data_IF_653159066404
#
_entry.id   IF_653159066404
#
_cell.length_a   1.000
_cell.length_b   1.000
_cell.length_c   1.000
_cell.angle_alpha   90.00
_cell.angle_beta   90.00
_cell.angle_gamma   90.00
#
_symmetry.space_group_name_H-M   'P 1'
#
loop_
_entity.id
_entity.type
_entity.pdbx_description
1 polymer ?
#
# COMPACT_ATOMS: atom_id res chain seq x y z
N UNK A 1 -8.07 11.71 7.12
CA UNK A 1 -7.25 10.79 8.37
C UNK A 1 -8.09 9.76 9.06
N UNK A 2 -9.61 9.82 9.20
CA UNK A 2 -10.07 9.03 9.54
C UNK A 2 -10.37 7.55 9.29
N UNK A 3 -10.29 7.13 7.47
CA UNK A 3 -10.04 6.53 6.91
C UNK A 3 -8.66 5.47 7.86
N UNK A 4 -7.62 6.67 8.15
CA UNK A 4 -5.97 6.25 8.01
C UNK A 4 -6.33 5.60 10.12
N UNK A 5 -6.85 6.20 10.53
CA UNK A 5 -6.91 5.74 11.88
C UNK A 5 -8.14 4.45 12.10
N UNK A 6 -8.93 3.96 10.96
CA UNK A 6 -9.23 3.03 11.30
C UNK A 6 -8.57 1.95 10.71
N UNK A 7 -8.42 2.11 9.79
CA UNK A 7 -7.28 1.16 9.22
C UNK A 7 -5.98 0.56 9.99
N UNK A 8 -5.75 1.80 11.15
CA UNK A 8 -4.36 1.58 12.07
C UNK A 8 -5.14 0.45 12.82
N UNK A 9 -6.37 0.70 13.43
CA UNK A 9 -6.93 -0.07 14.35
C UNK A 9 -7.17 -1.51 14.02
N UNK A 10 -7.52 -1.46 12.47
CA UNK A 10 -7.76 -3.09 11.88
C UNK A 10 -6.71 -3.91 12.25
N UNK A 11 -5.22 -3.21 11.15
CA UNK A 11 -4.04 -3.98 11.68
C UNK A 11 -3.45 -4.10 12.81
N UNK A 12 -3.71 -3.13 13.82
CA UNK A 12 -2.97 -3.78 14.80
C UNK A 12 -4.00 -4.50 15.91
N UNK A 13 -5.46 -4.87 15.68
CA UNK A 13 -6.25 -5.95 15.97
C UNK A 13 -5.48 -7.07 16.06
N UNK A 14 -4.88 -7.17 14.18
CA UNK A 14 -4.48 -8.27 13.85
C UNK A 14 -3.12 -9.22 14.74
N UNK A 15 -2.19 -7.36 14.76
CA UNK A 15 -1.15 -8.00 15.49
C UNK A 15 -1.31 -8.66 16.73
N UNK A 16 -2.50 -8.03 17.61
CA UNK A 16 -2.64 -8.64 18.95
C UNK A 16 -2.82 -10.01 19.12
N UNK A 17 -3.24 -10.60 17.74
CA UNK A 17 -3.78 -11.96 18.04
C UNK A 17 -2.18 -12.51 17.22
N UNK A 18 -0.76 -12.00 17.00
CA UNK A 18 -0.23 -12.76 16.19
C UNK A 18 0.90 -13.13 17.70
N UNK A 19 1.96 -14.05 17.79
CA UNK A 19 2.96 -14.49 18.96
C UNK A 19 4.14 -14.38 18.13
N UNK A 20 5.63 -14.87 18.85
CA UNK A 20 6.76 -14.20 18.67
C UNK A 20 7.02 -15.29 17.33
N UNK A 21 7.18 -16.64 17.67
CA UNK A 21 7.34 -17.38 16.35
C UNK A 21 6.40 -17.12 15.27
N UNK A 22 5.31 -16.36 14.82
CA UNK A 22 4.69 -15.58 13.68
C UNK A 22 5.71 -15.06 13.20
N UNK A 23 6.49 -14.21 13.78
CA UNK A 23 6.78 -13.20 13.27
C UNK A 23 7.92 -13.30 12.29
N UNK A 24 8.74 -14.56 12.88
CA UNK A 24 9.90 -15.47 11.82
C UNK A 24 9.20 -16.10 10.19
N UNK A 25 7.29 -16.13 10.33
CA UNK A 25 6.99 -17.16 9.44
C UNK A 25 6.90 -16.06 8.34
N UNK A 26 6.87 -16.67 6.94
CA UNK A 26 6.87 -16.13 5.92
C UNK A 26 5.58 -15.23 5.62
N UNK A 27 5.61 -13.54 5.57
CA UNK A 27 4.75 -13.22 4.74
C UNK A 27 4.32 -13.44 3.18
N UNK A 28 3.49 -12.63 2.76
CA UNK A 28 2.75 -12.97 1.22
C UNK A 28 3.84 -12.35 0.13
N UNK A 29 4.86 -11.34 0.56
CA UNK A 29 5.66 -11.18 -0.34
C UNK A 29 6.79 -11.75 0.05
N UNK A 30 7.89 -12.28 -1.52
CA UNK A 30 9.00 -12.77 -1.56
C UNK A 30 10.12 -12.22 -0.39
N UNK A 31 10.40 -13.25 0.35
CA UNK A 31 11.75 -13.06 1.19
C UNK A 31 11.72 -12.42 2.23
N UNK A 32 10.16 -12.26 2.91
CA UNK A 32 10.23 -10.63 4.08
C UNK A 32 9.38 -11.83 4.70
N UNK A 33 9.37 -11.62 6.02
CA UNK A 33 9.08 -12.35 7.43
C UNK A 33 7.78 -11.40 7.83
N UNK A 34 6.71 -11.75 8.77
CA UNK A 34 5.98 -11.20 8.76
C UNK A 34 6.28 -9.78 10.13
N UNK A 35 7.61 -10.07 10.43
CA UNK A 35 8.39 -8.85 11.05
C UNK A 35 8.93 -7.69 10.12
N UNK A 36 9.63 -8.26 9.09
CA UNK A 36 10.01 -7.75 7.87
C UNK A 36 8.16 -6.18 7.25
N UNK A 37 7.63 -6.86 7.29
CA UNK A 37 5.95 -6.34 7.10
C UNK A 37 5.78 -5.16 7.97
N UNK A 38 5.76 -5.51 9.18
CA UNK A 38 5.63 -4.34 10.43
C UNK A 38 6.37 -3.62 10.11
N UNK A 39 7.98 -3.70 10.41
CA UNK A 39 8.83 -2.85 10.28
C UNK A 39 8.58 -1.99 9.27
N UNK A 40 8.20 -2.62 8.02
CA UNK A 40 8.41 -1.77 6.89
C UNK A 40 6.93 -0.77 7.03
N UNK A 41 5.99 -1.01 7.60
CA UNK A 41 4.69 -0.12 7.82
C UNK A 41 5.12 1.09 9.01
N UNK A 42 5.80 0.63 9.64
CA UNK A 42 6.46 1.89 11.20
C UNK A 42 7.22 2.51 10.50
N UNK A 43 8.25 2.22 9.56
CA UNK A 43 9.33 3.42 8.80
C UNK A 43 8.53 4.03 7.26
N UNK A 44 7.36 3.32 6.67
CA UNK A 44 6.73 4.07 6.10
C UNK A 44 5.43 5.43 6.57
N UNK A 45 5.26 5.04 7.68
CA UNK A 45 4.69 6.07 8.78
C UNK A 45 5.60 7.60 8.96
N UNK A 46 6.71 6.90 9.57
CA UNK A 46 8.21 7.88 9.64
C UNK A 46 8.48 8.22 8.18
N UNK A 47 8.15 8.37 7.16
CA UNK A 47 8.77 8.30 6.07
C UNK A 47 7.72 9.44 5.49
N UNK A 48 5.98 9.64 5.97
CA UNK A 48 5.44 9.99 5.93
C UNK A 48 5.24 11.67 6.62
N UNK A 49 5.77 11.41 8.06
CA UNK A 49 6.31 12.74 8.49
C UNK A 49 6.76 13.32 8.25
N UNK A 50 7.68 13.12 7.54
CA UNK A 50 8.82 13.63 6.50
C UNK A 50 7.97 14.70 5.34
N UNK A 51 6.79 14.10 4.81
CA UNK A 51 6.52 15.16 4.05
C UNK A 51 5.76 15.66 4.20
N UNK A 52 5.19 15.41 5.46
CA UNK A 52 3.72 16.35 6.05
C UNK A 52 4.77 18.03 6.67
N UNK A 53 5.87 17.65 7.23
CA UNK A 53 6.79 18.64 7.72
C UNK A 53 7.38 19.40 6.54
N UNK A 54 8.04 18.95 5.77
CA UNK A 54 8.55 19.35 4.16
C UNK A 54 6.79 20.20 3.81
N UNK A 55 5.61 19.90 3.83
CA UNK A 55 4.72 20.77 3.32
C UNK A 55 4.33 21.58 4.36
N UNK A 56 4.71 21.76 6.07
CA UNK A 56 4.12 22.71 6.46
C UNK A 56 5.38 23.86 7.01
N UNK A 57 7.09 23.46 6.39
CA UNK A 57 7.76 24.30 6.52
C UNK A 57 8.22 24.88 5.70
N UNK A 58 7.94 24.34 4.12
CA UNK A 58 8.62 24.63 2.68
C UNK A 58 10.14 24.13 2.66
N UNK A 59 10.83 23.39 3.93
CA UNK A 59 12.38 22.92 3.59
C UNK A 59 11.68 21.45 3.11
N UNK A 60 12.56 21.26 2.34
CA UNK A 60 12.50 20.10 1.82
C UNK A 60 13.01 18.78 2.34
N UNK A 61 12.30 17.58 2.49
CA UNK A 61 12.13 16.76 3.29
C UNK A 61 11.85 15.58 2.67
N UNK A 62 13.02 14.68 2.54
CA UNK A 62 12.22 13.40 1.39
C UNK A 62 11.58 12.25 2.57
N UNK A 63 11.13 11.32 2.03
CA UNK A 63 10.79 10.03 2.59
C UNK A 63 11.90 9.46 3.87
N UNK A 64 12.65 8.85 2.89
CA UNK A 64 13.65 8.41 3.32
C UNK A 64 15.41 8.94 2.65
N UNK A 65 16.10 9.26 3.90
CA UNK A 65 17.69 9.53 3.93
C UNK A 65 18.12 9.22 2.33
N UNK A 66 18.20 7.53 2.23
CA UNK A 66 18.49 6.75 0.96
C UNK A 66 17.88 5.45 1.06
N UNK A 67 17.39 5.06 0.37
CA UNK A 67 17.54 3.26 -0.18
C UNK A 67 17.97 2.55 0.73
N UNK A 68 19.21 2.56 1.44
CA UNK A 68 20.12 1.75 1.90
C UNK A 68 19.76 1.76 3.55
N UNK A 69 19.56 3.00 4.00
CA UNK A 69 19.43 2.93 4.91
C UNK A 69 17.54 2.75 5.61
N UNK A 70 16.77 2.93 4.96
CA UNK A 70 15.45 2.26 4.84
C UNK A 70 15.81 1.08 4.58
N UNK A 71 16.24 -0.01 3.62
CA UNK A 71 16.38 -1.35 3.93
C UNK A 71 16.99 -1.42 4.88
N UNK A 72 17.64 -1.16 5.56
CA UNK A 72 18.80 -1.62 6.52
C UNK A 72 17.57 -1.62 8.00
N UNK A 73 17.19 -0.09 8.41
CA UNK A 73 15.97 0.00 8.94
C UNK A 73 14.99 -1.15 9.10
N UNK A 74 14.23 -1.66 7.77
CA UNK A 74 13.67 -2.99 7.85
C UNK A 74 14.48 -4.02 8.55
N UNK A 75 15.12 -4.57 7.88
CA UNK A 75 16.26 -5.31 8.27
C UNK A 75 16.16 -5.63 10.26
N UNK A 76 17.17 -4.34 10.53
CA UNK A 76 17.41 -4.27 11.65
C UNK A 76 15.81 -4.09 12.45
N UNK A 77 14.78 -3.89 11.83
CA UNK A 77 13.74 -3.71 12.90
C UNK A 77 13.04 -4.84 12.33
N UNK A 78 12.89 -6.19 11.77
CA UNK A 78 12.13 -7.04 11.31
C UNK A 78 12.24 -8.33 12.55
N UNK A 79 13.35 -8.78 13.11
CA UNK A 79 13.57 -9.63 14.15
C UNK A 79 13.28 -8.57 15.59
N UNK A 80 12.58 -7.45 15.72
CA UNK A 80 12.06 -7.33 17.04
C UNK A 80 10.98 -7.66 17.85
N UNK A 81 11.07 -7.86 19.13
CA UNK A 81 9.93 -9.03 19.70
C UNK A 81 8.61 -7.73 19.66
N UNK A 82 7.16 -8.97 19.57
CA UNK A 82 5.91 -8.48 18.96
C UNK A 82 5.65 -6.81 19.58
N UNK A 83 6.31 -7.42 21.37
CA UNK A 83 5.59 -6.07 21.87
C UNK A 83 6.45 -4.73 21.46
N UNK A 84 7.74 -4.66 20.60
CA UNK A 84 8.45 -3.49 20.41
C UNK A 84 7.99 -3.53 19.16
N UNK A 85 7.76 -4.76 17.97
CA UNK A 85 6.85 -4.75 16.96
C UNK A 85 5.80 -3.43 17.14
N UNK A 86 4.81 -3.99 18.06
CA UNK A 86 3.25 -3.46 18.42
C UNK A 86 3.46 -1.77 18.73
N UNK A 87 4.08 -2.01 19.55
CA UNK A 87 4.75 -0.21 20.08
C UNK A 87 5.24 0.45 18.43
N UNK A 88 6.14 0.10 18.30
CA UNK A 88 6.89 1.28 17.10
C UNK A 88 5.15 1.32 16.23
N UNK A 89 4.55 0.41 15.54
CA UNK A 89 3.02 0.79 15.01
C UNK A 89 2.56 1.74 15.71
N UNK A 90 2.12 1.45 16.78
CA UNK A 90 1.68 2.57 17.80
C UNK A 90 2.01 3.91 17.47
N UNK A 91 3.19 3.76 18.25
CA UNK A 91 3.79 5.24 18.17
C UNK A 91 4.39 6.14 16.75
N UNK A 92 4.89 4.96 15.84
CA UNK A 92 4.73 5.98 14.57
C UNK A 92 3.36 6.47 13.49
N UNK A 93 2.35 5.32 14.17
CA UNK A 93 1.07 6.16 13.53
C UNK A 93 0.81 7.09 14.33
N UNK A 94 1.21 7.15 15.89
CA UNK A 94 0.68 8.29 16.48
C UNK A 94 1.64 9.62 15.88
N UNK A 95 2.28 9.55 15.78
CA UNK A 95 3.38 10.66 15.32
C UNK A 95 3.19 11.21 14.12
N UNK A 96 2.26 10.37 13.41
CA UNK A 96 1.62 10.38 11.63
C UNK A 96 0.53 11.49 11.67
N UNK A 97 -0.30 10.89 13.03
CA UNK A 97 -1.35 11.35 13.31
C UNK A 97 -1.12 12.93 13.68
N UNK A 98 -0.61 13.02 14.86
CA UNK A 98 -0.22 13.79 14.91
C UNK A 98 0.39 15.35 14.06
N UNK A 99 1.77 14.73 13.19
CA UNK A 99 1.66 15.99 12.17
C UNK A 99 0.51 15.96 11.23
N UNK A 100 -0.26 14.93 11.16
CA UNK A 100 -1.23 15.88 9.76
C UNK A 100 -2.17 16.84 10.71
N UNK A 101 -2.23 17.09 12.12
CA UNK A 101 -2.95 18.14 12.51
C UNK A 101 -2.32 19.35 12.35
N UNK A 102 -1.01 19.49 11.76
CA UNK A 102 0.04 21.08 11.76
C UNK A 102 -0.38 21.57 10.57
N UNK A 103 -0.65 21.25 9.16
CA UNK A 103 -0.65 21.66 8.19
C UNK A 103 -1.82 22.56 7.92
N UNK A 104 -1.52 23.90 7.61
CA UNK A 104 -3.05 24.72 7.23
C UNK A 104 -3.26 24.00 5.97
N UNK A 105 -4.95 24.62 5.55
CA UNK A 105 -5.36 24.16 4.09
C UNK A 105 -4.45 24.68 3.20
N UNK A 106 -3.68 25.66 2.88
CA UNK A 106 -3.07 25.90 1.75
C UNK A 106 -1.67 25.18 1.59
N UNK A 107 -1.24 24.77 3.01
CA UNK A 107 -0.07 23.53 3.17
C UNK A 107 -0.33 22.37 2.66
N UNK A 108 -1.85 21.80 2.99
CA UNK A 108 -2.12 20.74 2.21
C UNK A 108 -1.82 20.85 0.31
N UNK A 109 -2.16 21.88 0.09
CA UNK A 109 -2.34 22.26 -1.21
C UNK A 109 -0.48 22.21 -1.66
N UNK A 110 0.25 22.42 -0.51
CA UNK A 110 2.22 21.85 -1.61
C UNK A 110 2.15 21.25 -2.04
N UNK A 111 3.26 21.49 -3.10
CA UNK A 111 4.13 19.76 -3.67
C UNK A 111 4.96 19.28 -2.78
N UNK A 112 5.20 18.18 -2.58
CA UNK A 112 6.45 17.50 -1.83
C UNK A 112 6.39 16.38 -3.60
N UNK A 113 7.37 15.07 -2.85
CA UNK A 113 8.21 14.63 -4.01
C UNK A 113 7.94 12.89 -3.31
N UNK A 114 7.39 12.31 -3.60
CA UNK A 114 7.72 10.70 -3.51
C UNK A 114 8.81 10.00 -3.48
N UNK A 115 9.11 9.04 -3.19
CA UNK A 115 10.76 8.38 -2.93
C UNK A 115 10.90 8.29 -4.13
N UNK A 116 10.33 8.48 -5.59
CA UNK A 116 10.55 8.11 -6.69
C UNK A 116 10.43 9.53 -7.70
N UNK A 117 10.37 10.60 -7.14
CA UNK A 117 10.85 11.82 -7.30
C UNK A 117 9.56 12.51 -7.50
N UNK A 118 9.08 11.42 -8.24
CA UNK A 118 7.53 12.02 -8.47
C UNK A 118 6.65 13.10 -7.42
N UNK A 119 6.49 14.31 -8.54
CA UNK A 119 5.58 15.79 -7.64
C UNK A 119 4.18 15.26 -6.91
N UNK A 120 3.52 15.68 -6.09
CA UNK A 120 2.31 15.06 -5.22
C UNK A 120 1.63 16.41 -4.52
N UNK A 121 0.96 16.34 -4.52
CA UNK A 121 0.26 17.62 -3.45
C UNK A 121 0.13 16.74 -2.09
N UNK A 122 0.78 17.49 -0.99
CA UNK A 122 0.60 16.85 0.40
C UNK A 122 -0.83 16.59 0.82
N UNK A 123 -1.94 16.76 0.05
CA UNK A 123 -3.27 15.81 0.39
C UNK A 123 -3.52 14.67 -0.29
N UNK A 124 -2.39 14.36 -0.96
CA UNK A 124 -2.63 12.35 -1.07
C UNK A 124 -1.78 11.89 -0.45
N UNK A 125 -1.39 12.26 0.58
CA UNK A 125 -0.53 12.07 1.66
C UNK A 125 -1.07 10.68 2.85
N UNK A 126 -2.53 11.14 2.99
CA UNK A 126 -3.55 10.34 3.83
C UNK A 126 -3.49 9.36 2.82
N UNK A 127 -3.93 9.37 1.45
CA UNK A 127 -4.54 8.35 0.52
C UNK A 127 -2.79 7.44 0.49
N UNK A 128 -2.04 7.73 0.03
CA UNK A 128 -0.25 6.80 0.09
C UNK A 128 -0.50 6.14 1.43
N UNK A 129 -0.80 6.66 2.59
CA UNK A 129 -1.00 5.34 3.65
C UNK A 129 -2.25 4.69 3.84
N UNK A 130 -2.89 4.85 3.62
CA UNK A 130 -4.33 4.04 3.37
C UNK A 130 -4.66 3.03 2.58
N UNK A 131 -2.95 2.93 1.30
CA UNK A 131 -2.67 2.29 0.62
C UNK A 131 -1.84 0.76 1.42
N UNK A 132 -0.80 1.47 2.17
CA UNK A 132 0.50 0.86 2.94
C UNK A 132 -0.61 0.07 3.69
N UNK A 133 -1.46 0.62 4.58
CA UNK A 133 -2.43 0.11 5.36
C UNK A 133 -2.89 -1.29 4.91
N UNK A 134 -3.67 -1.11 4.47
CA UNK A 134 -4.65 -2.30 4.00
C UNK A 134 -3.82 -3.01 2.92
N UNK A 135 -3.15 -2.96 1.93
CA UNK A 135 -1.99 -3.30 1.32
C UNK A 135 -0.96 -4.58 2.16
N UNK A 136 -0.75 -3.69 2.71
CA UNK A 136 0.27 -4.64 3.67
C UNK A 136 -0.29 -5.36 5.05
N UNK A 137 -1.06 -5.03 5.17
CA UNK A 137 -2.56 -5.92 6.25
C UNK A 137 -2.65 -7.41 5.28
N UNK A 138 -2.77 -7.48 4.07
CA UNK A 138 -3.21 -8.49 3.45
C UNK A 138 -1.91 -9.24 2.80
N UNK A 139 -0.61 -8.20 2.76
CA UNK A 139 0.88 -8.80 3.11
C UNK A 139 1.22 -9.59 4.23
N UNK A 140 0.79 -8.95 5.19
CA UNK A 140 0.88 -9.58 6.91
C UNK A 140 0.45 -11.44 7.12
N UNK A 141 -0.06 -11.81 5.80
CA UNK A 141 -0.31 -13.05 5.41
C UNK A 141 -0.79 -13.94 6.75
N UNK A 142 -1.96 -13.18 7.88
CA UNK A 142 -2.29 -13.46 9.19
C UNK A 142 -4.01 -13.06 9.00
N UNK A 143 -4.81 -13.87 8.15
CA UNK A 143 -6.28 -13.89 8.41
C UNK A 143 -7.12 -13.00 7.20
N UNK A 144 -5.94 -11.53 6.92
CA UNK A 144 -6.88 -10.63 6.20
C UNK A 144 -6.73 -10.46 4.75
N UNK A 145 -7.58 -10.68 4.01
CA UNK A 145 -7.65 -10.49 2.72
C UNK A 145 -8.14 -8.89 1.75
N UNK A 146 -7.41 -9.31 0.47
CA UNK A 146 -8.42 -8.30 -0.68
C UNK A 146 -9.92 -8.32 -0.52
N UNK A 147 -10.92 -9.23 -0.14
CA UNK A 147 -12.36 -9.81 0.31
C UNK A 147 -12.14 -8.56 1.37
N UNK A 148 -11.63 -8.15 2.22
CA UNK A 148 -11.65 -7.31 3.60
C UNK A 148 -11.89 -6.20 3.26
N UNK A 149 -11.24 -5.50 1.81
CA UNK A 149 -10.95 -4.01 1.41
C UNK A 149 -12.58 -3.95 1.75
N UNK A 150 -12.57 -2.60 2.11
CA UNK A 150 -14.10 -1.28 1.86
C UNK A 150 -14.15 -1.03 0.65
N UNK A 151 -15.10 -0.98 -0.16
CA UNK A 151 -15.75 -0.86 -1.40
C UNK A 151 -15.50 0.14 -2.25
N UNK A 152 -15.19 1.56 -1.02
CA UNK A 152 -14.64 2.75 -1.71
C UNK A 152 -13.77 2.92 -1.99
N UNK A 153 -12.46 2.40 -1.60
CA UNK A 153 -10.82 1.76 -1.32
C UNK A 153 -10.71 1.00 -2.57
N UNK A 154 -11.18 0.24 -2.67
CA UNK A 154 -11.50 -1.18 -3.11
C UNK A 154 -11.82 0.43 -4.94
N UNK A 155 -12.42 0.70 -5.17
CA UNK A 155 -13.11 1.93 -6.43
C UNK A 155 -12.14 2.59 -6.91
N UNK A 156 -11.71 3.36 -5.58
CA UNK A 156 -10.41 4.37 -6.01
C UNK A 156 -9.07 3.36 -6.55
N UNK A 157 -9.33 2.41 -5.62
CA UNK A 157 -7.49 1.81 -5.88
C UNK A 157 -7.56 1.11 -7.69
N UNK A 158 -8.88 0.45 -7.60
CA UNK A 158 -8.83 -0.30 -8.83
C UNK A 158 -8.69 0.78 -9.86
N UNK A 159 -9.40 1.99 -10.31
CA UNK A 159 -9.40 2.96 -10.75
C UNK A 159 -7.39 3.97 -11.23
N UNK A 160 -7.03 3.81 -9.91
CA UNK A 160 -5.97 4.49 -9.81
C UNK A 160 -5.18 3.41 -10.66
N UNK A 161 -4.55 1.95 -10.17
CA UNK A 161 -3.56 1.48 -10.52
C UNK A 161 -4.16 0.72 -11.95
N UNK A 162 -5.32 0.44 -12.40
CA UNK A 162 -5.80 0.42 -13.64
C UNK A 162 -5.20 1.90 -14.62
N UNK A 163 -5.36 3.10 -14.45
CA UNK A 163 -4.51 4.12 -14.84
C UNK A 163 -3.16 4.26 -15.19
N UNK A 164 -2.64 3.69 -14.15
CA UNK A 164 -0.77 3.18 -14.01
C UNK A 164 -0.89 2.57 -15.30
N UNK A 165 -1.42 1.21 -14.76
CA UNK A 165 -0.77 -0.06 -15.85
C UNK A 165 -0.97 0.67 -17.16
N UNK A 166 -2.18 1.46 -17.94
CA UNK A 166 -2.60 1.80 -18.99
C UNK A 166 -1.53 2.62 -19.49
N UNK A 167 -0.58 3.28 -18.85
CA UNK A 167 0.08 4.31 -18.95
C UNK A 167 1.61 3.77 -19.70
N UNK A 168 2.04 2.33 -19.10
CA UNK A 168 3.16 2.03 -19.46
C UNK A 168 3.06 0.74 -20.70
N UNK A 169 4.55 1.10 -21.70
CA UNK A 169 4.76 0.31 -22.02
C UNK A 169 4.72 -0.99 -22.24
N UNK A 170 4.34 -1.73 -23.29
CA UNK A 170 4.59 -2.70 -23.55
C UNK A 170 3.46 -3.74 -22.67
N UNK A 171 2.55 -3.53 -22.38
CA UNK A 171 1.29 -4.53 -21.90
C UNK A 171 0.97 -5.04 -23.07
N UNK A 172 0.57 -6.48 -22.66
CA UNK A 172 -0.35 -7.05 -24.05
C UNK A 172 -1.38 -6.71 -24.01
N UNK A 173 -2.63 -6.94 -24.94
CA UNK A 173 -3.65 -6.47 -25.09
C UNK A 173 -4.49 -7.43 -24.01
N UNK A 174 -5.28 -6.86 -23.33
CA UNK A 174 -6.38 -7.53 -22.05
C UNK A 174 -7.36 -6.34 -22.08
N UNK A 175 -8.48 -6.87 -21.42
CA UNK A 175 -9.67 -6.41 -20.57
C UNK A 175 -9.76 -6.79 -19.43
N UNK A 176 -10.37 -6.01 -18.63
CA UNK A 176 -10.67 -6.78 -17.24
C UNK A 176 -12.59 -5.81 -17.28
N UNK A 177 -13.45 -6.84 -16.43
CA UNK A 177 -14.55 -6.73 -16.27
C UNK A 177 -14.90 -6.72 -14.51
N UNK A 178 -15.06 -6.11 -13.56
CA UNK A 178 -15.23 -6.02 -11.92
C UNK A 178 -16.80 -6.48 -12.70
N UNK A 179 -17.02 -7.66 -11.82
CA UNK A 179 -18.53 -8.34 -11.65
C UNK A 179 -19.34 -7.75 -10.83
N UNK A 180 -19.21 -7.05 -9.79
CA UNK A 180 -19.69 -6.78 -8.35
C UNK A 180 -20.11 -4.96 -8.54
N UNK A 181 -19.30 -4.19 -9.78
CA UNK A 181 -19.48 -2.82 -9.53
C UNK A 181 -19.22 -2.18 -10.68
N UNK A 182 -19.27 -2.79 -11.86
CA UNK A 182 -19.56 -2.73 -13.44
C UNK A 182 -18.20 -2.32 -13.83
N UNK A 183 -17.26 -1.78 -12.98
CA UNK A 183 -15.94 -1.16 -13.46
C UNK A 183 -15.09 -2.31 -14.69
N UNK A 184 -14.62 -1.60 -15.70
CA UNK A 184 -13.95 -2.04 -16.39
C UNK A 184 -12.73 -1.47 -17.05
N UNK A 185 -11.66 -1.77 -17.73
CA UNK A 185 -10.67 -1.35 -18.59
C UNK A 185 -9.83 -2.32 -19.50
N UNK A 186 -9.53 -1.46 -20.63
CA UNK A 186 -8.72 -1.85 -21.63
C UNK A 186 -7.26 -1.65 -21.60
N UNK A 187 -6.12 -2.84 -21.67
CA UNK A 187 -4.99 -2.25 -21.59
C UNK A 187 -4.32 -3.10 -23.37
N UNK A 188 -2.63 -2.28 -23.16
CA UNK A 188 -2.00 -2.34 -24.42
C UNK A 188 -2.66 -1.43 -25.71
N UNK A 189 -2.29 -2.30 -26.44
CA UNK A 189 -2.71 -1.54 -28.03
C UNK A 189 -2.99 -2.58 -28.97
N UNK A 190 -3.94 -2.69 -29.67
CA UNK A 190 -4.61 -3.55 -30.38
C UNK A 190 -6.02 -4.35 -30.11
N UNK A 191 -6.44 -5.05 -30.82
CA UNK A 191 -7.82 -5.85 -30.42
C UNK A 191 -7.19 -6.92 -29.20
N UNK A 192 -8.24 -6.99 -27.91
CA UNK A 192 -7.70 -7.48 -26.87
C UNK A 192 -8.42 -9.23 -26.86
N UNK A 193 -8.05 -9.89 -27.10
CA UNK A 193 -7.88 -11.86 -27.26
C UNK A 193 -8.15 -12.02 -25.75
N UNK A 194 -8.18 -11.10 -25.13
CA UNK A 194 -8.67 -11.84 -23.55
C UNK A 194 -9.25 -11.07 -22.53
N UNK A 195 -9.81 -11.59 -21.91
CA UNK A 195 -11.15 -10.75 -20.82
C UNK A 195 -10.97 -11.66 -19.41
N UNK A 196 -10.34 -10.78 -18.34
CA UNK A 196 -10.21 -11.13 -17.01
C UNK A 196 -11.56 -10.51 -16.26
N UNK A 197 -12.92 -11.41 -15.75
CA UNK A 197 -13.77 -10.85 -15.16
C UNK A 197 -13.82 -11.51 -13.57
N UNK A 198 -14.02 -10.95 -12.70
CA UNK A 198 -13.62 -11.16 -11.28
C UNK A 198 -14.33 -10.13 -10.39
N UNK A 199 -14.83 -10.12 -9.00
CA UNK A 199 -14.75 -9.37 -8.26
C UNK A 199 -13.85 -7.74 -7.63
N UNK A 200 -14.41 -6.92 -8.02
CA UNK A 200 -13.28 -5.78 -8.22
C UNK A 200 -12.00 -6.00 -7.31
N UNK A 201 -12.35 -6.38 -5.91
CA UNK A 201 -11.15 -6.39 -5.02
C UNK A 201 -9.87 -7.64 -5.50
N UNK A 202 -10.42 -8.54 -6.11
CA UNK A 202 -9.49 -9.53 -6.56
C UNK A 202 -8.81 -9.22 -7.76
N UNK A 203 -9.42 -8.71 -8.88
CA UNK A 203 -8.71 -7.73 -9.96
C UNK A 203 -7.72 -6.73 -9.30
N UNK A 204 -8.17 -5.76 -8.37
CA UNK A 204 -7.37 -4.87 -7.70
C UNK A 204 -5.81 -5.17 -7.10
N UNK A 205 -6.56 -6.67 -6.51
CA UNK A 205 -5.03 -7.63 -6.04
C UNK A 205 -4.16 -8.54 -6.96
N UNK A 206 -4.50 -9.09 -8.10
CA UNK A 206 -3.89 -9.47 -9.04
C UNK A 206 -3.16 -8.02 -9.74
N UNK A 207 -3.78 -6.73 -10.01
CA UNK A 207 -2.82 -5.75 -10.72
C UNK A 207 -1.93 -5.78 -9.67
N UNK A 208 -2.18 -5.43 -8.38
CA UNK A 208 -0.92 -4.97 -7.39
C UNK A 208 0.13 -6.59 -7.30
N UNK A 209 0.15 -7.78 -8.19
CA UNK A 209 1.09 -8.90 -7.82
C UNK A 209 0.51 -9.56 -7.06
N UNK A 210 -0.78 -9.27 -6.16
CA UNK A 210 -0.99 -10.34 -4.90
C UNK A 210 -1.79 -11.27 -5.46
N UNK A 211 -1.22 -11.77 -6.51
CA UNK A 211 -1.39 -13.79 -6.66
C UNK A 211 -3.22 -13.55 -7.39
N UNK A 212 -3.34 -14.91 -8.08
CA UNK A 212 -4.81 -14.78 -8.35
C UNK A 212 -5.70 -15.65 -6.96
N UNK A 213 -6.52 -15.32 -6.81
CA UNK A 213 -7.29 -16.20 -5.91
C UNK A 213 -8.39 -17.26 -6.89
N UNK A 214 -9.02 -17.92 -6.07
CA UNK A 214 -10.33 -18.60 -7.24
C UNK A 214 -11.33 -17.74 -7.77
N UNK A 215 -11.17 -16.84 -7.55
CA UNK A 215 -12.46 -16.12 -8.58
C UNK A 215 -11.71 -15.81 -10.15
N UNK A 216 -10.31 -15.72 -9.63
CA UNK A 216 -9.58 -14.97 -10.94
C UNK A 216 -9.78 -16.57 -11.72
N UNK A 217 -9.61 -16.66 -13.12
CA UNK A 217 -9.28 -17.29 -14.12
C UNK A 217 -8.23 -18.10 -14.46
N UNK A 218 -8.20 -19.31 -14.43
CA UNK A 218 -6.81 -20.10 -14.31
C UNK A 218 -5.40 -19.43 -15.08
N UNK A 219 -5.86 -18.81 -16.09
CA UNK A 219 -4.82 -17.80 -17.24
C UNK A 219 -4.85 -16.71 -17.36
N UNK A 220 -3.95 -15.72 -16.35
CA UNK A 220 -4.02 -14.41 -16.61
C UNK A 220 -3.00 -13.76 -17.08
N UNK A 221 -2.77 -12.90 -18.19
CA UNK A 221 -1.96 -11.83 -18.54
C UNK A 221 -0.88 -11.57 -17.43
N UNK A 222 0.41 -11.64 -18.45
CA UNK A 222 1.83 -11.38 -17.58
C UNK A 222 1.95 -10.01 -17.14
N UNK A 223 1.73 -8.98 -16.16
CA UNK A 223 1.55 -8.00 -15.68
C UNK A 223 3.04 -7.69 -15.58
N UNK A 224 3.61 -6.76 -15.58
CA UNK A 224 4.70 -6.11 -15.03
C UNK A 224 4.97 -5.85 -13.58
N UNK A 225 6.21 -5.73 -13.03
CA UNK A 225 6.13 -5.77 -11.93
C UNK A 225 5.30 -4.35 -11.44
N UNK A 226 4.49 -4.64 -10.35
CA UNK A 226 4.01 -3.52 -9.66
C UNK A 226 5.22 -2.70 -8.93
N UNK A 227 5.08 -1.15 -8.63
CA UNK A 227 6.17 -0.61 -8.19
C UNK A 227 5.91 -0.49 -6.80
#
# INVERSE_FOLDING_TARGET
MEAVAAATTELLATVDTLDEASLADPSALPGWTRGHVLAHISRNADSLVNLLLWAHTGVETPQYASTVLRDADIELGAPRPLAEQRADLVESADRLMGMARVPTAEQWQVEVRTRQGRPLPAYRIPWMRLQELRIHHVDLAAGYTPADWPADFVAELLAEVAADLGARPAVQPFEIEATDTGFGATFGTGDPDRKVAAPAASLVAWLLGRGADETLPAELPQLPVWR
#
